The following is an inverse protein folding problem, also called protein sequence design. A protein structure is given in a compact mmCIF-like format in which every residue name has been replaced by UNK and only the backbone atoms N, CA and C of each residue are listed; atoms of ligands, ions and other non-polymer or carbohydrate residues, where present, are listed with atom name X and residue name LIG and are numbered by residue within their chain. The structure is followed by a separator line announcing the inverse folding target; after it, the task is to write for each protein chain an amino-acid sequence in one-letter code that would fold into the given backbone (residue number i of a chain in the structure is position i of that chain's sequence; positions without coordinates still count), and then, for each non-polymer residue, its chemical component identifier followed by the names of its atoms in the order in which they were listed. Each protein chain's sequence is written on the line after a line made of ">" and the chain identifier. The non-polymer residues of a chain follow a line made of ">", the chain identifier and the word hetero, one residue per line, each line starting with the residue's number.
data_IF_756485090990
#
_entry.id   IF_756485090990
#
_cell.length_a   1.000
_cell.length_b   1.000
_cell.length_c   1.000
_cell.angle_alpha   90.00
_cell.angle_beta   90.00
_cell.angle_gamma   90.00
#
_symmetry.space_group_name_H-M   'P 1'
#
loop_
_entity.id
_entity.type
_entity.pdbx_description
1 polymer ?
#
# COMPACT_ATOMS: atom_id res chain seq x y z
N UNK A 1 -14.45 38.68 -38.95
CA UNK A 1 -13.72 38.49 -37.69
C UNK A 1 -13.68 37.83 -36.24
N UNK A 2 -15.27 38.43 -35.78
CA UNK A 2 -15.24 38.21 -34.20
C UNK A 2 -16.16 37.49 -33.56
N UNK A 3 -16.59 36.15 -35.32
CA UNK A 3 -17.50 35.08 -34.60
C UNK A 3 -16.42 33.77 -34.63
N UNK A 4 -15.11 34.30 -36.02
CA UNK A 4 -14.03 32.81 -35.77
C UNK A 4 -13.23 32.75 -34.55
N UNK A 5 -13.51 34.50 -33.92
CA UNK A 5 -12.63 34.55 -32.47
C UNK A 5 -13.34 34.36 -31.18
N UNK A 6 -14.48 33.82 -31.01
CA UNK A 6 -15.93 33.47 -30.40
C UNK A 6 -15.80 31.80 -30.39
N UNK A 7 -15.90 31.13 -31.61
CA UNK A 7 -15.51 29.66 -31.66
C UNK A 7 -14.33 29.24 -31.46
N UNK A 8 -13.20 29.98 -31.50
CA UNK A 8 -11.79 29.76 -31.35
C UNK A 8 -11.47 29.88 -29.29
N UNK A 9 -12.24 30.98 -28.58
CA UNK A 9 -12.39 30.56 -27.10
C UNK A 9 -13.73 29.79 -26.91
N UNK A 10 -14.40 28.91 -27.53
CA UNK A 10 -15.32 28.05 -26.95
C UNK A 10 -14.99 26.74 -27.11
N UNK A 11 -13.76 26.49 -27.94
CA UNK A 11 -13.14 24.87 -28.00
C UNK A 11 -12.04 24.94 -27.26
N UNK A 12 -11.14 26.20 -26.62
CA UNK A 12 -9.97 26.35 -25.57
C UNK A 12 -10.95 26.30 -24.25
N UNK A 13 -11.69 26.54 -24.19
CA UNK A 13 -12.93 26.51 -22.59
C UNK A 13 -13.69 25.19 -22.88
N UNK A 14 -14.11 23.89 -23.74
CA UNK A 14 -14.16 22.93 -23.99
C UNK A 14 -12.84 22.06 -23.21
N UNK A 15 -11.53 22.32 -24.33
CA UNK A 15 -10.37 22.14 -23.82
C UNK A 15 -10.79 21.44 -22.61
N UNK A 16 -10.24 22.32 -21.80
CA UNK A 16 -9.96 23.00 -20.05
C UNK A 16 -11.11 21.89 -19.36
N UNK A 17 -11.80 21.49 -19.69
CA UNK A 17 -13.16 21.21 -19.41
C UNK A 17 -12.96 19.60 -19.10
N UNK A 18 -12.25 19.21 -19.96
CA UNK A 18 -11.82 17.55 -20.13
C UNK A 18 -10.68 17.11 -19.52
N UNK A 19 -10.12 17.92 -18.51
CA UNK A 19 -9.09 17.01 -17.24
C UNK A 19 -10.18 16.52 -16.21
N UNK A 20 -10.33 15.22 -16.84
CA UNK A 20 -11.12 14.17 -16.15
C UNK A 20 -10.39 14.26 -14.74
N UNK A 21 -10.82 14.21 -13.71
CA UNK A 21 -10.23 13.98 -12.16
C UNK A 21 -9.39 12.64 -12.56
N UNK A 22 -8.72 13.15 -11.95
CA UNK A 22 -7.26 11.76 -12.39
C UNK A 22 -7.77 10.81 -11.04
N UNK A 23 -7.93 9.46 -11.18
CA UNK A 23 -8.08 8.53 -10.25
C UNK A 23 -7.10 8.49 -9.07
N UNK A 24 -6.82 8.41 -8.11
CA UNK A 24 -5.88 7.99 -7.15
C UNK A 24 -6.36 6.57 -6.39
N UNK A 25 -5.13 5.73 -6.18
CA UNK A 25 -5.48 4.59 -5.37
C UNK A 25 -4.79 4.41 -4.30
N UNK A 26 -5.35 4.21 -2.96
CA UNK A 26 -4.99 3.54 -2.09
C UNK A 26 -5.30 2.59 -1.03
N UNK A 27 -4.01 1.83 -0.71
CA UNK A 27 -4.06 0.56 -0.40
C UNK A 27 -4.05 0.63 1.04
N UNK A 28 -4.85 0.57 1.80
CA UNK A 28 -4.36 -0.10 3.83
C UNK A 28 -4.50 -1.32 3.60
N UNK A 29 -3.40 -1.99 4.27
CA UNK A 29 -3.11 -3.20 4.61
C UNK A 29 -3.50 -2.71 6.30
N UNK A 30 -4.13 -3.75 6.89
CA UNK A 30 -4.17 -3.80 8.21
C UNK A 30 -3.95 -5.39 8.48
N UNK A 31 -2.53 -5.62 8.97
CA UNK A 31 -2.18 -7.29 9.16
C UNK A 31 -2.69 -7.68 10.78
N UNK A 32 -2.51 -9.64 9.76
CA UNK A 32 -3.04 -10.39 10.94
C UNK A 32 -4.35 -10.18 11.26
N UNK A 33 -5.66 -9.60 10.63
CA UNK A 33 -6.92 -9.35 11.15
C UNK A 33 -7.57 -10.48 10.18
N UNK A 34 -8.40 -11.14 10.49
CA UNK A 34 -9.11 -12.77 9.99
C UNK A 34 -10.73 -11.89 9.76
N UNK A 35 -10.72 -12.02 8.17
CA UNK A 35 -12.08 -11.54 7.40
C UNK A 35 -13.45 -11.74 9.07
N UNK A 36 -13.91 -12.71 9.72
CA UNK A 36 -14.98 -12.95 10.01
C UNK A 36 -14.66 -12.36 11.38
N UNK A 37 -13.48 -11.82 12.03
CA UNK A 37 -13.39 -10.78 13.03
C UNK A 37 -13.49 -9.78 12.72
N UNK A 38 -13.10 -8.74 11.36
CA UNK A 38 -13.73 -7.76 10.84
C UNK A 38 -15.12 -7.54 11.29
N UNK A 39 -15.58 -8.86 10.47
CA UNK A 39 -16.98 -8.90 9.99
C UNK A 39 -18.04 -8.73 11.60
N UNK A 40 -17.60 -9.67 12.68
CA UNK A 40 -18.00 -9.63 14.10
C UNK A 40 -17.65 -8.13 14.91
N UNK A 41 -16.46 -7.59 14.55
CA UNK A 41 -16.42 -6.32 15.27
C UNK A 41 -16.97 -5.12 14.32
N UNK A 42 -17.33 -5.31 13.42
CA UNK A 42 -17.94 -4.13 12.38
C UNK A 42 -17.30 -2.50 12.51
N UNK A 43 -16.19 -2.57 12.47
CA UNK A 43 -15.73 -0.99 12.32
C UNK A 43 -16.18 -0.14 11.61
N UNK A 44 -16.77 1.17 12.53
CA UNK A 44 -17.46 1.93 11.74
C UNK A 44 -16.86 2.48 10.31
N UNK A 45 -16.07 3.23 10.40
CA UNK A 45 -14.95 3.57 9.35
C UNK A 45 -14.80 3.09 8.05
N UNK A 46 -14.67 1.65 8.10
CA UNK A 46 -14.33 0.41 6.97
C UNK A 46 -15.67 0.03 6.57
N UNK A 47 -16.57 -0.13 7.23
CA UNK A 47 -18.18 -0.19 6.66
C UNK A 47 -18.57 1.05 5.70
N UNK A 48 -18.41 1.88 6.17
CA UNK A 48 -18.75 3.52 6.10
C UNK A 48 -18.13 3.70 4.69
N UNK A 49 -17.06 2.92 4.50
CA UNK A 49 -16.66 3.08 2.94
C UNK A 49 -16.98 1.88 2.35
N UNK A 50 -17.27 0.50 2.45
CA UNK A 50 -17.55 -0.71 2.13
C UNK A 50 -19.11 -0.10 1.53
N UNK A 51 -20.11 0.23 2.34
CA UNK A 51 -20.74 0.67 1.76
C UNK A 51 -21.34 1.88 0.54
N UNK A 52 -20.37 2.53 0.33
CA UNK A 52 -20.04 2.95 -0.88
C UNK A 52 -19.49 2.26 -2.06
N UNK A 53 -18.38 1.57 -1.74
CA UNK A 53 -17.70 0.93 -3.16
C UNK A 53 -18.48 -0.28 -2.85
N UNK A 54 -17.76 -1.17 -1.82
CA UNK A 54 -18.05 -2.49 -1.63
C UNK A 54 -17.72 -3.24 -0.78
N UNK A 55 -17.95 -4.44 0.13
CA UNK A 55 -17.04 -5.12 0.33
C UNK A 55 -17.22 -6.80 -0.19
N UNK A 56 -15.86 -7.54 -0.11
CA UNK A 56 -16.00 -9.00 -0.82
C UNK A 56 -14.79 -9.41 0.43
N UNK A 57 -14.94 -10.71 0.59
CA UNK A 57 -13.89 -11.70 1.42
C UNK A 57 -12.91 -12.55 0.07
N UNK A 58 -11.91 -11.98 0.22
CA UNK A 58 -10.57 -12.83 -0.56
C UNK A 58 -9.79 -13.75 -0.03
N UNK A 59 -9.42 -14.31 -0.29
CA UNK A 59 -8.35 -15.26 -0.18
C UNK A 59 -7.07 -14.88 -0.74
N UNK A 60 -5.82 -15.17 0.09
CA UNK A 60 -4.48 -15.52 -0.54
C UNK A 60 -3.95 -16.48 -0.29
N UNK A 61 -2.98 -17.06 -1.31
CA UNK A 61 -2.45 -18.22 -0.79
C UNK A 61 -2.36 -19.16 -2.11
N UNK A 62 -3.10 -18.98 -3.37
CA UNK A 62 -2.48 -19.84 -4.31
C UNK A 62 -3.65 -21.27 -4.05
N UNK A 63 -3.75 -22.32 -5.12
CA UNK A 63 -4.73 -23.37 -5.09
C UNK A 63 -4.01 -24.30 -3.89
N UNK A 64 -4.70 -25.27 -3.31
CA UNK A 64 -4.10 -25.78 -1.98
C UNK A 64 -3.61 -27.09 -3.08
N UNK A 65 -2.63 -27.91 -2.82
CA UNK A 65 -1.89 -29.00 -3.51
C UNK A 65 -1.50 -28.53 -4.35
N UNK A 66 -1.31 -27.37 -4.77
CA UNK A 66 -0.81 -27.15 -6.52
C UNK A 66 0.31 -26.59 -6.25
N UNK A 67 1.66 -26.08 -7.64
CA UNK A 67 2.76 -25.94 -7.44
C UNK A 67 2.74 -23.88 -6.78
N UNK A 68 1.26 -23.44 -7.07
CA UNK A 68 1.13 -22.56 -6.80
C UNK A 68 0.40 -21.89 -5.34
N UNK A 69 0.51 -23.11 -4.45
CA UNK A 69 0.04 -22.96 -3.29
C UNK A 69 0.81 -21.89 -2.41
N UNK A 70 0.29 -21.14 -1.65
CA UNK A 70 1.51 -20.13 -1.07
C UNK A 70 0.50 -19.88 0.61
N UNK A 71 1.88 -20.10 1.73
CA UNK A 71 1.61 -19.73 3.29
C UNK A 71 0.81 -18.23 3.29
N UNK A 72 -0.02 -18.13 4.20
CA UNK A 72 -0.65 -16.64 4.40
C UNK A 72 0.53 -16.52 5.85
N UNK A 73 1.46 -16.14 5.03
CA UNK A 73 2.81 -14.98 5.86
C UNK A 73 3.00 -14.11 5.54
N UNK A 74 2.89 -12.72 6.38
CA UNK A 74 2.82 -11.09 6.10
C UNK A 74 3.64 -10.97 5.20
N UNK A 75 5.14 -11.25 4.82
CA UNK A 75 5.83 -10.33 3.69
C UNK A 75 4.69 -11.22 2.41
N UNK A 76 5.11 -11.93 2.44
CA UNK A 76 4.35 -13.25 0.90
C UNK A 76 2.92 -12.40 0.88
N UNK A 77 2.14 -11.85 1.68
CA UNK A 77 0.80 -11.59 1.35
C UNK A 77 0.91 -10.26 0.73
N UNK A 78 1.79 -9.31 1.26
CA UNK A 78 2.25 -8.09 0.88
C UNK A 78 2.57 -8.15 -0.23
N UNK A 79 3.57 -9.11 -0.73
CA UNK A 79 4.41 -9.37 -2.18
C UNK A 79 2.85 -10.18 -3.05
N UNK A 80 2.27 -10.99 -3.16
CA UNK A 80 1.15 -10.87 -3.36
C UNK A 80 -0.10 -9.94 -3.83
N UNK A 81 -0.23 -9.00 -2.80
CA UNK A 81 -0.68 -7.74 -3.58
C UNK A 81 0.19 -6.76 -4.42
N UNK A 82 1.00 -6.57 -4.02
CA UNK A 82 1.93 -5.77 -4.55
C UNK A 82 2.09 -6.09 -6.13
N UNK A 83 2.45 -7.35 -6.27
CA UNK A 83 2.64 -7.63 -7.99
C UNK A 83 1.59 -8.41 -8.54
N UNK A 84 0.72 -8.52 -7.91
CA UNK A 84 -0.40 -9.49 -8.35
C UNK A 84 -0.05 -11.23 -8.62
N UNK A 85 0.88 -11.43 -8.20
CA UNK A 85 1.58 -13.41 -8.35
C UNK A 85 1.61 -14.05 -6.61
N UNK A 86 1.65 -15.11 -7.25
CA UNK A 86 2.17 -16.14 -6.07
C UNK A 86 3.24 -16.34 -5.37
N UNK A 87 3.66 -16.61 -4.68
CA UNK A 87 5.26 -16.87 -3.71
C UNK A 87 6.07 -17.60 -4.88
N UNK A 88 5.42 -18.52 -5.67
CA UNK A 88 6.23 -19.25 -6.82
C UNK A 88 7.10 -18.59 -7.33
N UNK A 89 6.53 -17.10 -7.75
CA UNK A 89 6.70 -16.08 -8.65
C UNK A 89 7.37 -14.79 -8.06
N UNK A 90 7.01 -14.47 -7.33
CA UNK A 90 7.83 -13.60 -6.25
C UNK A 90 9.03 -14.01 -5.77
N UNK A 91 9.20 -15.30 -5.20
CA UNK A 91 10.24 -15.50 -4.80
C UNK A 91 10.47 -15.12 -3.05
N UNK A 92 9.66 -14.45 -2.53
CA UNK A 92 9.45 -14.11 -1.16
C UNK A 92 8.88 -15.17 -0.43
N UNK A 93 9.08 -16.08 0.71
CA UNK A 93 9.07 -17.53 1.06
C UNK A 93 8.93 -17.02 2.73
N UNK A 94 9.19 -16.20 2.97
CA UNK A 94 8.45 -15.50 4.82
C UNK A 94 9.22 -13.96 5.15
N UNK A 95 9.24 -14.04 6.35
CA UNK A 95 9.40 -12.63 6.78
C UNK A 95 11.04 -11.92 6.92
N UNK A 96 11.46 -12.80 6.68
CA UNK A 96 13.36 -12.75 6.97
C UNK A 96 14.02 -13.44 5.84
N UNK A 97 15.12 -13.41 5.29
CA UNK A 97 15.74 -13.40 4.48
C UNK A 97 15.39 -13.19 3.03
N UNK A 98 14.97 -12.00 2.86
CA UNK A 98 13.74 -11.58 2.04
C UNK A 98 14.93 -11.57 0.60
N UNK A 99 13.87 -12.45 -0.49
CA UNK A 99 15.20 -11.91 -1.41
C UNK A 99 14.05 -12.11 -2.73
N UNK A 100 13.51 -11.07 -2.98
CA UNK A 100 11.82 -11.14 -3.85
C UNK A 100 12.34 -10.88 -5.59
N UNK A 101 11.94 -11.51 -6.45
CA UNK A 101 12.28 -11.76 -7.46
C UNK A 101 11.56 -10.49 -8.35
N UNK A 102 12.57 -9.06 -8.42
CA UNK A 102 12.01 -8.48 -8.87
C UNK A 102 11.79 -8.24 -10.74
N UNK A 103 11.65 -8.90 -11.60
CA UNK A 103 11.09 -9.65 -12.50
C UNK A 103 9.72 -9.47 -12.74
N UNK A 104 8.91 -9.67 -11.44
CA UNK A 104 7.52 -8.96 -11.13
C UNK A 104 7.18 -8.06 -10.42
N UNK A 105 6.92 -6.89 -11.54
CA UNK A 105 6.46 -5.55 -11.35
C UNK A 105 5.95 -5.46 -9.96
N UNK A 106 6.42 -4.89 -9.07
CA UNK A 106 5.62 -3.88 -7.99
C UNK A 106 4.14 -2.90 -8.79
N UNK A 107 3.22 -2.59 -7.92
CA UNK A 107 2.34 -1.70 -8.31
C UNK A 107 2.78 -0.06 -8.34
N UNK A 108 4.20 0.24 -7.87
CA UNK A 108 4.96 1.19 -7.61
C UNK A 108 5.70 1.49 -9.06
N UNK A 109 6.60 0.14 -9.76
CA UNK A 109 7.28 0.27 -10.35
C UNK A 109 6.05 0.55 -11.51
N UNK A 110 4.97 -0.18 -12.06
CA UNK A 110 4.24 -0.05 -13.08
C UNK A 110 3.45 0.97 -13.04
N UNK A 111 3.48 1.89 -11.50
CA UNK A 111 2.84 3.09 -12.06
C UNK A 111 3.65 4.04 -12.70
N UNK A 112 4.81 4.28 -12.08
CA UNK A 112 6.02 5.17 -12.62
C UNK A 112 6.65 4.66 -13.96
N UNK A 113 5.94 3.61 -14.23
CA UNK A 113 6.81 3.21 -15.61
C UNK A 113 5.47 3.69 -16.85
N UNK A 114 4.34 3.94 -15.97
CA UNK A 114 2.92 4.52 -17.06
C UNK A 114 3.04 5.77 -16.96
N UNK A 115 3.33 6.40 -15.93
CA UNK A 115 3.44 8.32 -16.10
C UNK A 115 4.29 7.71 -14.96
N UNK A 116 6.12 9.30 -15.74
CA UNK A 116 7.01 8.79 -14.23
C UNK A 116 6.30 10.15 -13.41
N UNK A 117 5.21 11.17 -13.79
CA UNK A 117 4.88 12.31 -13.08
C UNK A 117 3.62 11.60 -12.30
N UNK A 118 3.17 10.76 -12.01
CA UNK A 118 2.36 9.92 -10.77
C UNK A 118 3.37 10.24 -9.68
N UNK A 119 2.39 10.58 -8.35
CA UNK A 119 3.40 10.93 -7.01
C UNK A 119 2.54 9.72 -6.37
N UNK A 120 3.81 9.32 -5.76
CA UNK A 120 3.49 7.83 -5.11
C UNK A 120 4.01 8.02 -3.68
N UNK A 121 3.16 7.48 -2.73
CA UNK A 121 3.76 7.55 -0.91
C UNK A 121 3.87 5.91 -0.73
N UNK A 122 4.24 6.00 0.90
CA UNK A 122 4.38 4.71 1.54
C UNK A 122 4.60 5.00 2.61
N UNK A 123 3.74 4.82 3.83
CA UNK A 123 3.71 4.76 5.18
C UNK A 123 3.76 3.20 5.47
N UNK A 124 4.82 3.12 6.43
CA UNK A 124 5.02 1.97 6.80
C UNK A 124 5.38 1.76 8.24
N UNK A 125 4.60 0.87 8.95
CA UNK A 125 5.59 0.52 10.48
C UNK A 125 6.52 -0.72 10.03
N UNK A 126 6.75 -1.22 8.74
CA UNK A 126 7.97 -2.30 8.12
C UNK A 126 8.53 -1.71 7.32
N UNK A 127 10.08 -1.13 7.34
CA UNK A 127 10.77 -0.16 6.79
C UNK A 127 11.31 -1.19 5.34
N UNK A 128 11.12 -3.16 5.67
CA UNK A 128 11.34 -4.13 4.40
C UNK A 128 10.50 -3.90 3.66
N UNK A 129 8.86 -3.47 3.87
CA UNK A 129 8.19 -2.53 2.46
C UNK A 129 8.46 -1.75 1.44
N UNK A 130 9.07 -0.91 1.66
CA UNK A 130 9.88 -0.13 0.94
C UNK A 130 11.38 -0.73 0.53
N UNK A 131 12.24 -0.69 1.30
CA UNK A 131 13.09 -1.31 1.10
C UNK A 131 13.97 -2.38 0.10
N UNK A 132 12.95 -3.62 0.43
CA UNK A 132 13.24 -5.02 0.16
C UNK A 132 11.71 -5.06 -0.32
N UNK A 133 11.01 -5.26 -0.38
CA UNK A 133 9.83 -5.86 -1.12
C UNK A 133 9.52 -5.48 -2.46
N UNK A 134 9.09 -3.46 -2.50
CA UNK A 134 8.91 -3.01 -3.09
C UNK A 134 10.32 -2.56 -4.02
N UNK A 135 11.61 -2.71 -3.28
CA UNK A 135 13.32 -2.82 -3.77
C UNK A 135 13.39 -0.91 -3.76
N UNK A 136 12.71 -0.09 -3.38
CA UNK A 136 13.38 1.05 -3.82
C UNK A 136 14.89 1.63 -3.75
N UNK A 137 15.75 2.46 -5.07
CA UNK A 137 16.65 2.72 -5.29
C UNK A 137 17.20 1.66 -5.91
N UNK A 138 16.89 -0.01 -6.04
CA UNK A 138 17.69 -0.85 -6.36
C UNK A 138 18.02 -0.96 -7.81
N UNK A 139 19.06 -1.09 -8.11
CA UNK A 139 19.11 -1.51 -9.75
C UNK A 139 18.46 -2.55 -10.66
N UNK A 140 17.26 -3.43 -9.92
CA UNK A 140 16.79 -4.49 -10.29
C UNK A 140 15.54 -4.06 -10.50
N UNK A 141 15.29 -2.49 -9.87
CA UNK A 141 13.63 -2.03 -10.18
C UNK A 141 14.04 -0.60 -10.42
N UNK A 142 15.18 -0.61 -11.41
CA UNK A 142 15.13 0.96 -12.51
C UNK A 142 15.62 2.01 -11.29
N UNK A 143 16.45 1.59 -10.67
CA UNK A 143 16.45 2.69 -9.30
C UNK A 143 14.96 3.43 -8.77
N UNK A 144 13.64 2.87 -8.90
CA UNK A 144 12.70 3.32 -8.88
C UNK A 144 12.64 3.83 -7.16
N UNK A 145 12.42 5.22 -7.65
CA UNK A 145 11.75 6.65 -6.56
C UNK A 145 10.81 6.57 -6.06
N UNK A 146 10.22 6.39 -4.57
CA UNK A 146 9.02 7.39 -3.85
C UNK A 146 9.04 8.49 -3.50
N UNK A 147 8.11 9.29 -4.06
CA UNK A 147 7.67 10.36 -3.84
C UNK A 147 7.88 11.23 -2.18
N UNK A 148 6.83 10.85 -1.46
CA UNK A 148 6.63 10.33 -0.19
C UNK A 148 6.72 9.38 0.91
N UNK A 149 7.70 9.06 1.72
CA UNK A 149 7.92 8.31 2.88
C UNK A 149 7.78 8.46 4.14
N UNK A 150 7.28 7.66 4.93
CA UNK A 150 7.36 7.65 6.25
C UNK A 150 7.67 6.37 6.65
N UNK A 151 8.41 5.82 7.59
CA UNK A 151 9.03 4.45 7.99
C UNK A 151 10.12 4.54 8.65
N UNK A 152 10.75 3.61 8.94
CA UNK A 152 11.43 3.23 9.72
C UNK A 152 11.64 3.56 11.42
N UNK A 153 10.66 3.67 11.82
CA UNK A 153 10.47 4.03 13.32
C UNK A 153 10.49 2.69 14.08
N UNK A 154 10.54 1.36 13.79
CA UNK A 154 10.56 0.14 14.37
C UNK A 154 12.24 0.07 14.82
N UNK A 155 12.86 1.00 13.55
CA UNK A 155 14.44 0.86 14.11
C UNK A 155 15.01 1.44 15.41
N UNK A 156 14.25 3.07 15.19
CA UNK A 156 14.27 3.97 16.02
C UNK A 156 14.14 3.22 17.82
N UNK A 157 14.74 2.38 18.29
CA UNK A 157 14.33 1.97 19.45
C UNK A 157 14.66 3.17 20.69
N UNK A 158 14.94 3.91 20.81
CA UNK A 158 15.85 5.33 21.77
C UNK A 158 14.02 5.98 21.61
N UNK A 159 13.28 6.47 20.12
CA UNK A 159 11.82 6.73 20.14
C UNK A 159 10.95 6.09 20.48
N UNK A 160 10.89 4.75 19.90
CA UNK A 160 10.28 3.36 20.20
C UNK A 160 10.85 2.46 21.36
N UNK A 161 10.84 2.70 22.55
CA UNK A 161 11.65 1.50 23.04
C UNK A 161 10.62 0.08 23.05
N UNK A 162 11.28 -0.78 23.31
CA UNK A 162 10.15 -2.27 23.25
C UNK A 162 9.12 -1.87 24.59
N UNK A 163 7.73 -2.33 24.32
CA UNK A 163 6.92 -2.46 25.53
C UNK A 163 6.12 -3.65 25.61
N UNK A 164 5.50 -4.28 26.74
CA UNK A 164 4.74 -5.10 26.91
C UNK A 164 3.42 -5.26 25.79
N UNK A 165 2.99 -6.54 25.43
CA UNK A 165 2.42 -6.78 24.63
C UNK A 165 2.24 -6.03 23.10
N UNK A 166 3.68 -5.78 22.73
CA UNK A 166 3.85 -5.19 21.03
C UNK A 166 3.35 -3.40 21.62
N UNK A 167 3.22 -2.87 22.44
CA UNK A 167 2.21 -1.55 22.62
C UNK A 167 3.50 -0.81 21.84
N UNK A 168 4.76 -0.78 21.24
CA UNK A 168 5.29 0.31 20.84
C UNK A 168 5.02 0.24 19.64
N UNK A 169 4.84 -1.11 18.96
CA UNK A 169 4.54 -0.92 17.52
C UNK A 169 2.56 -0.08 17.46
N UNK A 170 2.40 -0.11 18.39
CA UNK A 170 0.68 0.61 18.75
C UNK A 170 1.25 2.16 18.07
N UNK A 171 2.19 2.51 19.33
CA UNK A 171 2.90 3.95 18.54
C UNK A 171 3.37 4.22 17.55
N UNK A 172 4.17 3.09 17.03
CA UNK A 172 4.49 3.19 15.33
C UNK A 172 3.42 3.70 14.78
N UNK A 173 2.48 2.53 14.31
CA UNK A 173 1.25 2.79 13.79
C UNK A 173 0.61 4.17 13.84
N UNK A 174 0.45 4.61 15.14
CA UNK A 174 -0.43 5.85 15.27
C UNK A 174 0.40 7.35 14.86
N UNK A 175 1.70 6.88 14.43
CA UNK A 175 2.50 7.92 13.83
C UNK A 175 2.73 7.61 12.27
N UNK A 176 2.60 6.59 12.33
CA UNK A 176 2.11 5.55 10.61
C UNK A 176 0.62 6.71 10.07
N UNK A 177 -0.40 6.12 10.85
CA UNK A 177 -1.53 6.77 10.46
C UNK A 177 -1.67 8.60 10.20
N UNK A 178 -1.09 9.23 11.10
CA UNK A 178 -0.98 10.90 11.29
C UNK A 178 -0.37 11.25 9.59
N UNK A 179 0.65 10.47 9.82
CA UNK A 179 1.78 10.92 8.68
C UNK A 179 0.79 10.67 7.06
N UNK A 180 0.76 9.05 6.99
CA UNK A 180 -0.21 9.00 6.03
C UNK A 180 -1.28 9.92 5.19
N UNK A 181 -2.36 10.33 6.67
CA UNK A 181 -3.30 11.09 6.72
C UNK A 181 -3.04 12.71 6.21
N UNK A 182 -1.80 13.31 7.11
CA UNK A 182 -1.63 14.78 6.08
C UNK A 182 -1.12 14.72 5.51
N UNK A 183 -0.39 13.64 4.70
CA UNK A 183 0.34 13.73 3.15
C UNK A 183 -0.98 13.54 2.56
N UNK A 184 -1.74 12.57 2.68
CA UNK A 184 -3.02 12.37 1.27
C UNK A 184 -4.06 13.47 1.58
N UNK A 185 -3.98 14.33 2.66
CA UNK A 185 -4.77 15.70 2.08
C UNK A 185 -4.10 16.72 1.20
N UNK A 186 -2.55 17.03 1.90
CA UNK A 186 -1.93 17.78 1.32
C UNK A 186 -1.32 17.73 0.41
N UNK A 187 -0.98 16.46 -0.03
CA UNK A 187 -0.05 16.07 -1.54
C UNK A 187 -1.20 15.52 -2.27
N UNK A 188 -1.97 14.78 -1.89
CA UNK A 188 -2.82 14.10 -2.56
C UNK A 188 -2.27 12.94 -3.85
N UNK A 189 -1.41 11.94 -3.37
CA UNK A 189 -0.57 10.91 -4.24
C UNK A 189 -0.98 10.26 -4.91
N UNK A 190 -0.77 9.95 -6.22
CA UNK A 190 -1.85 8.87 -6.94
C UNK A 190 -1.60 7.42 -7.06
N UNK A 191 -0.83 7.01 -5.82
CA UNK A 191 -0.50 5.77 -5.43
C UNK A 191 -0.31 5.78 -4.39
N UNK A 192 -0.87 5.12 -3.15
CA UNK A 192 -0.36 5.27 -1.28
C UNK A 192 -0.61 4.15 -1.43
N UNK A 193 0.13 3.45 -0.39
CA UNK A 193 0.86 2.40 0.50
C UNK A 193 0.70 2.73 2.09
N UNK A 194 -0.53 2.30 2.57
CA UNK A 194 -0.60 2.42 3.89
C UNK A 194 -0.58 0.75 4.82
N UNK A 195 0.27 1.08 5.50
CA UNK A 195 0.45 -0.36 6.36
C UNK A 195 0.75 -0.40 7.41
N UNK A 196 0.05 -0.85 8.69
CA UNK A 196 -0.68 -1.06 9.98
C UNK A 196 0.04 -2.84 10.89
N UNK A 197 1.05 -2.16 11.29
CA UNK A 197 1.16 -3.71 12.03
C UNK A 197 0.78 -4.26 13.32
N UNK A 198 0.35 -3.40 14.07
CA UNK A 198 0.43 -3.60 15.62
C UNK A 198 -1.09 -4.68 15.05
N UNK A 199 -2.16 -4.49 14.80
CA UNK A 199 -3.21 -5.51 14.90
C UNK A 199 -2.86 -7.17 14.47
N UNK A 200 -1.48 -7.51 14.14
CA UNK A 200 -0.63 -8.65 13.83
C UNK A 200 -0.29 -9.15 15.13
N UNK A 201 0.58 -7.95 16.24
CA UNK A 201 1.39 -8.14 17.45
C UNK A 201 -0.41 -8.61 17.76
N UNK A 202 -1.60 -8.13 18.20
CA UNK A 202 -2.59 -8.21 18.90
C UNK A 202 -3.02 -9.68 18.88
N UNK A 203 -3.22 -10.00 17.52
CA UNK A 203 -3.78 -11.37 17.23
C UNK A 203 -3.45 -12.34 17.94
N UNK A 204 -1.47 -12.45 17.64
CA UNK A 204 -0.49 -13.50 18.34
C UNK A 204 -0.74 -13.34 19.69
N UNK A 205 -0.92 -12.12 20.49
CA UNK A 205 -0.88 -12.21 21.91
C UNK A 205 -2.18 -12.75 22.55
N UNK A 206 -3.15 -12.35 21.83
CA UNK A 206 -4.76 -12.22 22.68
C UNK A 206 -6.10 -12.98 21.66
N UNK A 207 -5.68 -13.57 20.05
CA UNK A 207 -6.43 -14.21 19.64
C UNK A 207 -6.34 -15.77 19.96
#
# INVERSE_FOLDING_TARGET
>A
MMKRLLIFLWVVCCVTALQGKTRKALYIVLDGIPADYIERVHPKNIFDIASKGGYARAYTGGEVGAYSQTPTISAIGYMNILTGTWMNKHNVNGNSNLNPNYNYWSLFRIAKNQNKDFKTALFSSWTDNRTVLIGEGKPETDHLKIDYVCDGYELDKNRFPAKKDDLHIFDIDSVVCKEAAACIRENAPDLSWVYLWYTDSGFHIYG
#
